data_IF_195294475197
#
_entry.id   IF_195294475197
#
_cell.length_a   1.000
_cell.length_b   1.000
_cell.length_c   1.000
_cell.angle_alpha   90.00
_cell.angle_beta   90.00
_cell.angle_gamma   90.00
#
_symmetry.space_group_name_H-M   'P 1'
#
loop_
_entity.id
_entity.type
_entity.pdbx_description
1 polymer ?
#
# COMPACT_ATOMS: atom_id res chain seq x y z
N UNK A 1 -10.79 -19.07 12.95
CA UNK A 1 -11.53 -18.01 12.60
C UNK A 1 -11.26 -17.20 11.25
N UNK A 2 -12.20 -17.31 10.40
CA UNK A 2 -12.19 -16.67 8.97
C UNK A 2 -11.94 -15.52 8.84
N UNK A 3 -10.99 -14.36 8.57
CA UNK A 3 -11.15 -12.66 8.24
C UNK A 3 -12.29 -12.40 6.68
N UNK A 4 -12.42 -13.79 6.35
CA UNK A 4 -13.09 -13.67 4.85
C UNK A 4 -14.33 -13.70 5.33
N UNK A 5 -14.72 -13.87 5.85
CA UNK A 5 -16.48 -14.79 6.50
C UNK A 5 -17.31 -12.97 6.48
N UNK A 6 -17.03 -12.03 6.82
CA UNK A 6 -17.05 -10.80 6.66
C UNK A 6 -17.05 -9.63 6.21
N UNK A 7 -16.66 -9.23 4.73
CA UNK A 7 -16.01 -8.59 4.54
C UNK A 7 -17.05 -7.68 3.64
N UNK A 8 -16.39 -6.44 3.81
CA UNK A 8 -17.64 -5.53 3.28
C UNK A 8 -16.72 -4.91 2.38
N UNK A 9 -16.72 -4.14 1.34
CA UNK A 9 -16.27 -3.48 -0.22
C UNK A 9 -16.61 -2.01 -0.11
N UNK A 10 -15.67 -1.24 -0.60
CA UNK A 10 -16.36 -0.18 -0.81
C UNK A 10 -15.67 0.54 -2.38
N UNK A 11 -16.39 1.24 -2.99
CA UNK A 11 -16.34 2.11 -4.15
C UNK A 11 -16.22 3.21 -3.79
N UNK A 12 -15.40 4.32 -3.87
CA UNK A 12 -15.83 5.66 -3.91
C UNK A 12 -15.92 6.13 -5.32
N UNK A 13 -16.86 7.38 -5.01
CA UNK A 13 -16.72 8.06 -6.22
C UNK A 13 -16.84 9.48 -5.73
N UNK A 14 -16.27 10.51 -6.55
CA UNK A 14 -15.47 11.29 -6.42
C UNK A 14 -15.84 12.62 -7.96
N UNK A 15 -16.19 13.93 -7.75
CA UNK A 15 -16.13 14.83 -8.50
C UNK A 15 -14.96 16.01 -8.47
N UNK A 16 -14.51 16.28 -9.21
CA UNK A 16 -13.40 17.13 -9.24
C UNK A 16 -13.70 18.21 -10.15
N UNK A 17 -13.66 19.60 -9.70
CA UNK A 17 -13.44 20.50 -10.96
C UNK A 17 -11.69 21.34 -11.05
N UNK A 18 -11.46 21.64 -12.47
CA UNK A 18 -10.33 22.85 -12.23
C UNK A 18 -10.52 24.10 -12.34
N UNK A 19 -9.97 24.61 -11.61
CA UNK A 19 -10.40 26.38 -12.02
C UNK A 19 -9.14 26.78 -12.28
N UNK A 20 -8.34 26.44 -12.67
CA UNK A 20 -6.73 27.16 -13.19
C UNK A 20 -6.22 25.84 -14.22
N UNK A 21 -5.82 25.86 -15.50
CA UNK A 21 -5.15 25.40 -16.16
C UNK A 21 -4.88 25.28 -17.30
N UNK A 22 -4.29 26.14 -18.09
CA UNK A 22 -4.38 26.58 -19.44
C UNK A 22 -3.55 25.65 -20.32
N UNK A 23 -3.32 25.09 -20.87
CA UNK A 23 -2.72 24.54 -21.91
C UNK A 23 -1.44 23.63 -21.79
N UNK A 24 -1.30 23.24 -20.37
CA UNK A 24 0.12 22.17 -20.07
C UNK A 24 -0.78 20.66 -20.72
N UNK A 25 0.12 20.04 -21.01
CA UNK A 25 -0.34 18.59 -21.37
C UNK A 25 0.34 17.82 -20.35
N UNK A 26 -0.19 16.76 -19.98
CA UNK A 26 0.61 16.07 -18.59
C UNK A 26 0.13 14.23 -19.36
N UNK A 27 0.93 13.87 -18.78
CA UNK A 27 1.11 11.99 -18.88
C UNK A 27 0.01 11.42 -18.35
N UNK A 28 -0.69 11.18 -18.84
CA UNK A 28 -2.38 10.74 -18.49
C UNK A 28 -2.13 9.89 -17.17
N UNK A 29 -1.32 8.91 -17.68
CA UNK A 29 -1.07 7.50 -16.20
C UNK A 29 -0.74 8.31 -14.86
N UNK A 30 0.39 9.35 -15.02
CA UNK A 30 0.67 9.61 -14.20
C UNK A 30 0.19 11.20 -13.00
N UNK A 31 -0.71 11.84 -13.65
CA UNK A 31 -1.61 12.59 -13.38
C UNK A 31 -2.87 12.26 -12.66
N UNK A 32 -3.22 11.02 -13.37
CA UNK A 32 -4.65 10.14 -12.61
C UNK A 32 -3.78 9.77 -11.29
N UNK A 33 -2.59 8.74 -11.21
CA UNK A 33 -2.01 8.26 -10.16
C UNK A 33 -2.07 9.93 -8.96
N UNK A 34 -1.85 10.82 -9.64
CA UNK A 34 -1.68 11.90 -8.34
C UNK A 34 -2.90 12.70 -7.67
N UNK A 35 -4.32 12.96 -9.53
CA UNK A 35 -5.12 13.24 -8.64
C UNK A 35 -6.17 11.80 -7.84
N UNK A 36 -5.68 10.80 -7.76
CA UNK A 36 -6.20 9.58 -6.73
C UNK A 36 -5.46 10.03 -5.71
N UNK A 37 -4.10 10.39 -5.91
CA UNK A 37 -3.66 10.18 -4.27
C UNK A 37 -4.08 11.43 -3.84
N UNK A 38 -4.37 12.34 -4.74
CA UNK A 38 -4.84 13.86 -4.20
C UNK A 38 -6.15 13.43 -3.02
N UNK A 39 -7.21 12.73 -4.01
CA UNK A 39 -8.43 12.41 -3.44
C UNK A 39 -8.40 11.24 -2.03
N UNK A 40 -7.97 10.69 -2.35
CA UNK A 40 -7.29 9.83 -0.95
C UNK A 40 -6.89 10.24 0.04
N UNK A 41 -6.17 11.45 0.32
CA UNK A 41 -5.55 12.15 1.20
C UNK A 41 -6.20 13.44 1.44
N UNK A 42 -7.29 13.70 1.23
CA UNK A 42 -8.07 14.76 1.09
C UNK A 42 -8.60 15.41 2.55
N UNK A 43 -8.81 15.53 3.08
CA UNK A 43 -10.02 15.98 4.14
C UNK A 43 -10.80 15.67 4.57
N UNK A 44 -11.64 15.80 3.11
CA UNK A 44 -12.78 15.38 3.67
C UNK A 44 -13.87 13.77 3.15
N UNK A 45 -12.10 12.97 2.27
CA UNK A 45 -12.21 11.98 1.59
C UNK A 45 -12.02 10.96 3.13
N UNK A 46 -10.87 11.55 3.95
CA UNK A 46 -10.56 11.41 5.29
C UNK A 46 -11.53 11.02 6.73
N UNK A 47 -12.44 12.15 6.36
CA UNK A 47 -13.77 12.31 7.36
C UNK A 47 -14.98 11.38 7.20
N UNK A 48 -15.11 11.14 5.76
CA UNK A 48 -16.22 10.32 5.70
C UNK A 48 -16.00 8.79 5.85
N UNK A 49 -14.79 8.78 5.11
CA UNK A 49 -14.14 7.56 5.57
C UNK A 49 -14.07 6.88 6.97
N UNK A 50 -13.58 8.02 7.85
CA UNK A 50 -13.12 7.84 9.11
C UNK A 50 -15.08 7.65 10.02
N UNK A 51 -15.48 8.49 9.75
CA UNK A 51 -17.08 8.34 9.68
C UNK A 51 -18.04 6.85 9.78
N UNK A 52 -17.81 6.86 8.59
CA UNK A 52 -18.37 4.90 8.21
C UNK A 52 -17.52 4.43 9.30
N UNK A 53 -16.12 4.09 9.38
CA UNK A 53 -15.25 3.16 10.14
C UNK A 53 -16.23 3.41 11.95
N UNK A 54 -15.82 4.57 11.92
CA UNK A 54 -16.74 4.67 13.40
C UNK A 54 -17.87 4.36 14.03
N UNK A 55 -18.70 4.46 12.97
CA UNK A 55 -20.50 4.15 12.83
C UNK A 55 -20.43 2.84 12.90
N UNK A 56 -19.68 1.74 12.05
CA UNK A 56 -19.53 0.63 12.00
C UNK A 56 -18.53 0.05 13.26
N UNK A 57 -17.97 0.54 13.67
CA UNK A 57 -17.32 0.29 15.09
C UNK A 57 -18.19 0.19 16.78
N UNK A 58 -18.62 1.39 16.11
CA UNK A 58 -19.70 1.72 17.54
C UNK A 58 -21.36 0.73 17.59
N UNK A 59 -21.94 0.77 16.35
CA UNK A 59 -23.02 -0.02 16.11
C UNK A 59 -22.76 -1.43 16.07
N UNK A 60 -21.67 -2.03 15.26
CA UNK A 60 -21.38 -3.26 15.05
C UNK A 60 -20.70 -4.31 16.08
N UNK A 61 -19.94 -3.42 16.63
CA UNK A 61 -18.50 -3.93 17.53
C UNK A 61 -18.91 -3.53 19.40
N UNK A 62 -18.51 -2.00 19.38
CA UNK A 62 -18.97 -1.39 20.48
C UNK A 62 -20.34 -1.93 21.25
N UNK A 63 -21.49 -1.67 21.00
CA UNK A 63 -22.89 -1.33 20.98
C UNK A 63 -23.35 -3.25 21.40
N UNK A 64 -22.98 -4.22 20.58
CA UNK A 64 -23.20 -5.32 20.66
C UNK A 64 -21.81 -5.99 21.94
N UNK A 65 -21.53 -5.18 22.89
CA UNK A 65 -20.73 -5.73 23.47
C UNK A 65 -20.04 -7.12 23.27
N UNK A 66 -19.37 -7.02 22.11
CA UNK A 66 -18.22 -8.04 21.40
C UNK A 66 -16.96 -8.14 22.08
N UNK A 67 -16.89 -9.23 22.49
CA UNK A 67 -15.31 -9.80 23.44
C UNK A 67 -15.77 -9.30 25.23
N UNK A 68 -16.54 -9.08 25.42
CA UNK A 68 -16.98 -8.25 26.54
C UNK A 68 -16.56 -7.10 26.53
N UNK A 69 -17.16 -6.06 25.73
CA UNK A 69 -16.87 -4.89 25.38
C UNK A 69 -15.29 -4.24 25.50
N UNK A 70 -14.44 -5.10 25.26
CA UNK A 70 -12.87 -5.19 25.40
C UNK A 70 -13.13 -5.19 23.56
N UNK A 71 -13.58 -5.32 22.85
CA UNK A 71 -13.16 -5.49 21.41
C UNK A 71 -12.57 -4.27 21.13
N UNK A 72 -11.51 -4.95 19.95
CA UNK A 72 -10.31 -4.19 19.51
C UNK A 72 -10.72 -3.13 17.89
N UNK A 73 -10.40 -2.33 16.91
CA UNK A 73 -10.04 -2.51 15.99
C UNK A 73 -8.89 -1.55 15.49
N UNK A 74 -8.45 -1.92 14.11
CA UNK A 74 -7.24 -1.68 13.44
C UNK A 74 -7.69 -0.85 12.27
N UNK A 75 -7.30 0.39 11.84
CA UNK A 75 -7.10 0.96 10.53
C UNK A 75 -6.21 1.08 10.30
N UNK A 76 -5.74 0.33 9.13
CA UNK A 76 -4.36 0.03 8.25
C UNK A 76 -4.60 1.30 6.99
N UNK A 77 -3.47 2.24 7.34
CA UNK A 77 -3.51 3.27 6.30
C UNK A 77 -2.14 3.23 4.96
N UNK A 78 -2.47 3.98 3.92
CA UNK A 78 -1.77 3.71 2.90
C UNK A 78 -0.36 4.47 2.96
N UNK A 79 -0.30 5.58 3.86
CA UNK A 79 0.47 6.51 3.94
C UNK A 79 0.63 7.05 5.79
N UNK A 80 1.72 7.55 6.30
CA UNK A 80 2.09 8.26 7.88
C UNK A 80 1.48 9.83 7.60
N UNK A 81 1.10 10.22 6.39
CA UNK A 81 0.03 11.62 6.40
C UNK A 81 -1.07 11.06 6.42
N UNK A 82 -1.62 9.73 5.62
CA UNK A 82 -3.21 9.54 6.08
C UNK A 82 -3.11 9.09 7.60
N UNK A 83 -2.22 8.37 8.56
CA UNK A 83 -2.53 7.57 9.74
C UNK A 83 -3.08 9.19 10.44
N UNK A 84 -1.91 10.36 10.37
CA UNK A 84 -2.20 11.33 11.29
C UNK A 84 -3.53 11.54 10.57
N UNK A 85 -3.55 12.28 9.60
CA UNK A 85 -5.52 13.19 9.34
C UNK A 85 -6.36 11.96 9.63
N UNK A 86 -6.27 10.87 9.29
CA UNK A 86 -7.13 9.76 10.53
C UNK A 86 -7.33 9.67 11.39
N UNK A 87 -6.20 9.67 12.26
CA UNK A 87 -5.81 10.36 13.87
C UNK A 87 -6.53 11.47 14.47
N UNK A 88 -6.59 12.68 13.23
CA UNK A 88 -7.18 13.79 13.85
C UNK A 88 -8.98 14.09 13.61
N UNK A 89 -9.22 13.08 12.63
CA UNK A 89 -10.77 13.06 12.10
C UNK A 89 -11.37 12.13 13.09
N UNK A 90 -10.61 11.08 13.37
CA UNK A 90 -11.50 10.25 14.08
C UNK A 90 -11.68 10.90 15.46
N UNK A 91 -10.79 11.73 16.53
CA UNK A 91 -10.66 12.78 17.42
C UNK A 91 -11.81 13.35 17.50
N UNK A 92 -11.83 14.16 15.88
CA UNK A 92 -13.06 15.04 15.85
C UNK A 92 -14.36 14.25 15.71
N UNK A 93 -14.39 13.15 15.25
CA UNK A 93 -15.72 12.74 14.88
C UNK A 93 -16.23 12.07 16.48
N UNK A 94 -15.19 11.27 17.41
CA UNK A 94 -15.86 10.69 18.53
C UNK A 94 -15.91 11.94 19.67
N UNK A 95 -15.36 13.49 19.65
CA UNK A 95 -15.94 14.36 20.45
C UNK A 95 -16.93 15.11 19.87
N UNK A 96 -17.54 14.82 19.01
CA UNK A 96 -18.65 15.72 17.93
C UNK A 96 -20.05 14.79 18.53
N UNK A 97 -19.61 13.54 18.22
CA UNK A 97 -21.02 12.79 18.72
C UNK A 97 -20.79 11.80 19.98
N UNK A 98 -20.04 12.58 21.10
CA UNK A 98 -19.51 12.21 22.36
C UNK A 98 -19.41 10.59 22.12
N UNK A 99 -18.72 10.18 21.25
CA UNK A 99 -18.68 8.52 21.69
C UNK A 99 -17.90 8.31 22.91
N UNK A 100 -17.92 6.97 23.70
CA UNK A 100 -17.31 6.70 24.81
C UNK A 100 -16.24 5.82 23.95
N UNK A 101 -15.49 6.00 22.65
CA UNK A 101 -14.11 5.42 22.09
C UNK A 101 -13.02 6.24 22.33
N UNK A 102 -11.57 6.04 22.13
CA UNK A 102 -10.90 6.47 22.38
C UNK A 102 -9.35 5.53 21.10
N UNK A 103 -8.24 6.49 20.41
CA UNK A 103 -8.08 6.21 19.41
C UNK A 103 -6.64 6.20 19.79
N UNK A 104 -5.44 5.29 18.81
CA UNK A 104 -3.92 5.51 19.21
C UNK A 104 -3.53 5.83 17.64
N UNK A 105 -2.50 6.84 17.58
CA UNK A 105 -1.88 6.55 15.45
C UNK A 105 -0.76 6.07 15.94
N UNK A 106 0.06 4.98 15.62
CA UNK A 106 0.74 4.60 14.84
C UNK A 106 2.00 4.32 13.61
N UNK A 107 3.12 4.83 13.81
CA UNK A 107 3.86 4.96 12.46
C UNK A 107 5.44 5.52 12.86
N UNK A 108 6.09 5.09 11.77
CA UNK A 108 7.63 5.44 12.30
C UNK A 108 8.04 6.69 11.86
N UNK A 109 9.28 7.03 12.62
CA UNK A 109 9.54 8.33 12.13
C UNK A 109 8.77 9.97 12.37
N UNK A 110 8.75 10.88 11.95
CA UNK A 110 8.19 12.02 12.32
C UNK A 110 7.25 12.55 10.47
N UNK A 111 7.07 13.30 10.57
CA UNK A 111 5.43 13.68 9.25
C UNK A 111 5.51 15.10 9.27
N UNK A 112 5.60 15.80 7.99
CA UNK A 112 5.69 17.22 7.86
C UNK A 112 3.94 17.48 7.41
N UNK A 113 2.93 18.02 8.38
CA UNK A 113 1.75 18.11 7.80
C UNK A 113 1.36 19.85 7.81
N UNK A 114 0.82 20.22 6.84
CA UNK A 114 0.79 21.52 6.76
C UNK A 114 1.93 22.55 7.60
N UNK A 115 3.18 22.54 7.30
CA UNK A 115 4.07 22.79 7.89
C UNK A 115 4.62 22.54 9.55
N UNK A 116 3.91 21.39 10.26
CA UNK A 116 3.85 20.95 11.80
C UNK A 116 4.58 19.41 11.69
N UNK A 117 5.68 19.62 12.53
CA UNK A 117 6.11 18.26 12.33
C UNK A 117 5.49 17.14 13.18
N UNK A 118 4.79 16.04 13.10
CA UNK A 118 3.98 15.18 14.02
C UNK A 118 4.63 13.61 14.39
N UNK A 119 4.77 13.04 15.22
CA UNK A 119 5.49 11.88 15.57
C UNK A 119 4.32 11.49 17.06
N UNK A 120 4.00 9.98 16.55
CA UNK A 120 3.28 9.37 17.49
C UNK A 120 3.19 9.47 19.17
N UNK A 121 4.75 10.46 19.54
CA UNK A 121 4.50 10.61 21.36
C UNK A 121 3.57 12.61 21.33
N UNK A 122 3.87 12.89 20.49
CA UNK A 122 2.89 14.16 20.71
C UNK A 122 1.62 14.00 20.07
N UNK A 123 1.43 13.05 19.06
CA UNK A 123 -0.22 12.98 18.33
C UNK A 123 -1.01 12.39 19.92
N UNK A 124 -0.24 11.14 20.04
CA UNK A 124 -0.90 10.05 21.93
C UNK A 124 -0.63 10.99 22.75
N UNK A 125 -0.05 11.40 23.13
CA UNK A 125 0.53 12.80 24.50
C UNK A 125 1.15 11.62 25.28
N UNK A 126 1.85 10.49 25.19
CA UNK A 126 2.48 9.43 25.80
C UNK A 126 3.73 9.12 24.87
N UNK A 127 4.76 8.53 25.68
CA UNK A 127 5.96 7.74 24.48
C UNK A 127 5.21 7.03 23.71
N UNK A 128 6.54 6.40 22.39
CA UNK A 128 5.88 5.66 21.31
C UNK A 128 6.67 4.12 21.96
N UNK A 129 6.80 3.81 22.59
CA UNK A 129 7.35 2.42 23.42
C UNK A 129 5.67 2.02 24.30
N UNK A 130 5.27 2.82 24.65
CA UNK A 130 4.14 2.58 25.24
C UNK A 130 2.98 2.51 24.86
N UNK A 131 3.39 2.22 23.13
CA UNK A 131 1.75 2.01 21.97
C UNK A 131 1.53 0.98 22.17
N UNK A 132 1.79 -0.68 22.45
CA UNK A 132 1.92 -1.96 22.57
C UNK A 132 0.86 -1.96 24.04
N UNK A 133 1.14 -1.72 25.20
CA UNK A 133 0.72 -1.59 26.80
C UNK A 133 -0.74 -0.89 26.50
N UNK A 134 -0.48 0.29 26.46
CA UNK A 134 -1.62 1.36 26.13
C UNK A 134 -3.30 0.68 25.24
N UNK A 135 -2.43 -0.16 24.26
CA UNK A 135 -3.73 -0.48 23.33
C UNK A 135 -4.11 -1.89 23.99
N UNK A 136 -3.00 -2.60 24.66
CA UNK A 136 -3.64 -3.97 25.45
C UNK A 136 -4.42 -3.30 26.48
N UNK A 137 -3.96 -2.97 27.69
CA UNK A 137 -4.28 -2.76 28.95
C UNK A 137 -5.20 -0.80 29.44
N UNK A 138 -5.07 0.06 28.24
CA UNK A 138 -5.51 0.87 28.33
C UNK A 138 -7.02 0.89 27.60
N UNK A 139 -7.75 2.54 28.14
CA UNK A 139 -8.91 2.48 27.28
C UNK A 139 -8.78 2.81 26.13
N UNK A 140 -8.09 2.40 25.09
CA UNK A 140 -8.35 2.76 23.61
C UNK A 140 -8.59 0.96 22.92
N UNK A 141 -9.37 1.76 22.12
CA UNK A 141 -10.29 0.36 21.24
C UNK A 141 -10.13 0.46 19.85
N UNK A 142 -9.04 1.96 19.48
CA UNK A 142 -8.80 1.72 17.72
C UNK A 142 -7.45 2.30 17.85
N UNK A 143 -6.96 1.58 16.98
CA UNK A 143 -4.92 1.49 16.66
C UNK A 143 -5.31 1.84 15.08
N UNK A 144 -4.60 3.63 14.54
CA UNK A 144 -4.75 3.89 13.49
C UNK A 144 -3.05 3.48 12.99
N UNK A 145 -2.60 3.07 11.84
CA UNK A 145 -1.61 2.45 11.98
C UNK A 145 -1.35 2.47 10.52
N UNK A 146 -0.01 3.34 9.83
CA UNK A 146 0.98 3.56 8.69
C UNK A 146 2.01 2.11 8.82
N UNK A 147 2.35 0.85 7.89
CA UNK A 147 3.35 0.25 8.03
C UNK A 147 3.53 -0.52 9.58
N UNK A 148 3.56 0.00 10.53
CA UNK A 148 3.92 -0.38 11.84
C UNK A 148 2.80 -0.86 12.39
N UNK A 149 2.60 -2.49 12.79
CA UNK A 149 2.04 -3.12 13.68
C UNK A 149 1.37 -3.71 12.56
N UNK A 150 1.54 -3.87 11.27
CA UNK A 150 0.89 -4.88 10.14
C UNK A 150 1.74 -6.26 9.98
N UNK A 151 2.69 -6.12 10.69
CA UNK A 151 3.15 -7.54 10.69
C UNK A 151 4.04 -7.46 12.62
N UNK A 152 4.25 -8.79 12.75
CA UNK A 152 5.02 -8.85 14.46
C UNK A 152 3.79 -8.77 15.37
N UNK A 153 2.69 -7.94 15.52
CA UNK A 153 1.53 -7.32 16.20
C UNK A 153 0.91 -8.74 16.70
N UNK A 154 0.77 -9.22 17.91
CA UNK A 154 -0.48 -9.83 18.90
C UNK A 154 -1.80 -9.30 19.76
N UNK A 155 -3.04 -9.26 19.07
CA UNK A 155 -3.88 -8.58 19.77
C UNK A 155 -5.23 -9.10 19.89
N UNK A 156 -5.68 -10.18 20.51
CA UNK A 156 -6.73 -11.33 20.26
C UNK A 156 -7.91 -10.70 20.53
N UNK A 157 -7.90 -9.71 21.06
CA UNK A 157 -9.14 -8.71 20.97
C UNK A 157 -9.49 -7.97 19.70
N UNK A 158 -8.50 -8.21 18.50
CA UNK A 158 -8.83 -7.25 17.51
C UNK A 158 -10.16 -8.04 16.88
N UNK A 159 -11.36 -7.33 16.76
CA UNK A 159 -12.94 -7.58 16.22
C UNK A 159 -12.88 -6.86 14.92
N UNK A 160 -12.73 -6.06 14.65
CA UNK A 160 -12.75 -5.51 13.49
C UNK A 160 -11.36 -4.71 12.84
N UNK A 161 -11.75 -4.78 11.06
CA UNK A 161 -10.12 -4.12 10.78
C UNK A 161 -10.21 -2.83 9.40
N UNK A 162 -10.40 -1.95 9.45
CA UNK A 162 -10.35 -0.93 8.39
C UNK A 162 -9.68 -0.84 7.63
N UNK A 163 -9.09 -1.04 6.29
CA UNK A 163 -8.51 -1.20 5.48
C UNK A 163 -8.42 0.23 4.17
N UNK A 164 -7.84 1.22 4.48
CA UNK A 164 -7.34 2.11 3.32
C UNK A 164 -6.27 2.86 2.54
N UNK A 165 -5.78 0.85 2.23
CA UNK A 165 -4.57 0.69 1.85
C UNK A 165 -4.61 -0.06 0.48
N UNK A 166 -4.02 -0.10 -0.62
CA UNK A 166 -3.82 -1.21 -1.71
C UNK A 166 -2.96 -2.40 -0.36
N UNK A 167 -3.18 -3.48 -0.35
CA UNK A 167 -2.50 -4.91 -0.16
C UNK A 167 -2.36 -5.32 -0.87
N UNK A 168 -1.03 -6.08 -1.39
CA UNK A 168 -0.62 -7.17 -2.09
C UNK A 168 -0.84 -8.21 -1.75
N UNK A 169 -0.74 -9.00 -2.21
CA UNK A 169 -0.45 -10.58 -2.08
C UNK A 169 0.27 -10.72 -0.81
N UNK A 170 1.10 -11.15 -0.36
CA UNK A 170 1.79 -11.57 0.82
C UNK A 170 1.46 -10.75 2.21
N UNK A 171 1.48 -9.07 1.82
CA UNK A 171 0.62 -8.02 2.75
C UNK A 171 -0.53 -8.09 3.00
N UNK A 172 -1.22 -8.48 1.92
CA UNK A 172 -2.99 -9.31 2.43
C UNK A 172 -2.89 -9.94 3.59
N UNK A 173 -2.70 -11.04 2.99
CA UNK A 173 -2.50 -12.11 4.49
C UNK A 173 -1.74 -12.08 6.27
N UNK A 174 -0.76 -11.31 5.31
CA UNK A 174 0.22 -10.59 7.07
C UNK A 174 -1.18 -9.95 7.50
N UNK A 175 -1.39 -8.95 6.78
CA UNK A 175 -2.38 -8.10 7.26
C UNK A 175 -4.18 -8.36 7.82
N UNK A 176 -4.40 -9.27 7.40
CA UNK A 176 -5.87 -9.51 7.35
C UNK A 176 -5.66 -10.78 8.81
N UNK A 177 -4.88 -11.52 8.57
CA UNK A 177 -4.35 -12.55 9.67
C UNK A 177 -4.19 -12.03 11.13
N UNK A 178 -3.85 -11.18 11.19
CA UNK A 178 -4.03 -10.30 12.50
C UNK A 178 -5.37 -10.87 13.47
N UNK A 179 -6.45 -10.60 12.47
CA UNK A 179 -7.99 -10.75 13.21
C UNK A 179 -7.75 -12.10 13.99
N UNK A 180 -7.33 -13.11 12.92
CA UNK A 180 -7.40 -14.51 12.91
C UNK A 180 -7.04 -14.91 14.23
N UNK A 181 -6.23 -13.97 15.70
CA UNK A 181 -6.30 -14.65 16.53
C UNK A 181 -7.70 -15.00 17.71
N UNK A 182 -7.40 -15.83 18.26
CA UNK A 182 -8.07 -16.71 19.08
C UNK A 182 -8.37 -16.26 20.14
N UNK A 183 -9.68 -15.74 20.50
CA UNK A 183 -10.16 -15.39 22.20
C UNK A 183 -11.75 -16.28 22.58
N UNK A 184 -11.43 -16.56 23.44
CA UNK A 184 -13.04 -17.26 23.85
C UNK A 184 -14.06 -16.64 23.65
N UNK A 185 -14.26 -15.25 23.65
CA UNK A 185 -15.38 -15.01 23.75
C UNK A 185 -15.94 -13.86 22.04
N UNK A 186 -14.79 -14.59 21.31
CA UNK A 186 -14.66 -14.10 20.13
C UNK A 186 -15.38 -14.82 18.49
N UNK A 187 -16.74 -14.72 18.43
CA UNK A 187 -16.78 -15.86 17.48
C UNK A 187 -17.06 -15.12 15.66
N UNK A 188 -16.72 -13.93 15.46
CA UNK A 188 -16.42 -13.42 14.30
C UNK A 188 -15.59 -12.18 13.99
N UNK A 189 -15.43 -12.00 13.33
CA UNK A 189 -14.37 -10.86 12.85
C UNK A 189 -15.20 -10.10 11.68
N UNK A 190 -14.56 -8.83 11.46
CA UNK A 190 -15.14 -7.92 10.43
C UNK A 190 -13.83 -6.99 9.83
N UNK A 191 -14.22 -7.18 8.57
CA UNK A 191 -12.99 -6.49 7.46
C UNK A 191 -14.12 -5.40 6.74
N UNK A 192 -13.55 -4.04 6.58
CA UNK A 192 -14.10 -3.36 5.95
C UNK A 192 -13.46 -2.60 5.31
N UNK A 193 -13.17 -3.06 3.36
CA UNK A 193 -12.00 -2.52 2.66
C UNK A 193 -12.36 -1.06 1.88
N UNK A 194 -11.62 -0.37 1.46
CA UNK A 194 -11.94 1.06 1.12
C UNK A 194 -11.41 1.18 0.16
N UNK A 195 -10.50 0.19 -0.33
CA UNK A 195 -9.54 0.15 -1.35
C UNK A 195 -8.82 -1.02 -2.51
N UNK A 196 -9.60 -2.21 -2.07
CA UNK A 196 -9.63 -3.33 -2.43
C UNK A 196 -10.42 -4.02 -2.69
N UNK A 197 -10.46 -4.90 -4.38
CA UNK A 197 -12.14 -5.35 -4.58
C UNK A 197 -11.87 -6.85 -3.71
N UNK A 198 -13.09 -7.58 -4.08
CA UNK A 198 -13.09 -8.93 -3.86
C UNK A 198 -12.04 -9.99 -4.16
N UNK A 199 -11.96 -9.60 -5.84
CA UNK A 199 -10.60 -10.19 -6.33
C UNK A 199 -9.60 -10.33 -6.35
N UNK A 200 -9.27 -8.59 -5.97
CA UNK A 200 -8.25 -8.53 -5.43
C UNK A 200 -7.65 -9.46 -3.93
N UNK A 201 -8.43 -9.66 -2.90
CA UNK A 201 -8.00 -10.21 -1.72
C UNK A 201 -8.20 -11.96 -2.05
N UNK A 202 -9.22 -12.54 -2.90
CA UNK A 202 -9.25 -13.47 -3.22
C UNK A 202 -7.86 -13.97 -4.07
N UNK A 203 -7.44 -13.42 -4.94
CA UNK A 203 -6.01 -13.74 -5.08
C UNK A 203 -4.80 -13.36 -4.46
N UNK A 204 -5.17 -12.91 -3.79
CA UNK A 204 -3.88 -12.87 -2.48
C UNK A 204 -4.23 -14.08 -1.76
N UNK A 205 -5.02 -14.55 -1.67
CA UNK A 205 -5.26 -15.56 -0.13
C UNK A 205 -5.47 -17.01 -1.13
N UNK A 206 -5.63 -16.89 -2.29
CA UNK A 206 -5.71 -18.31 -3.25
C UNK A 206 -4.39 -19.11 -2.83
N UNK A 207 -2.89 -18.39 -3.20
CA UNK A 207 -2.21 -19.26 -2.69
C UNK A 207 -1.72 -19.85 -1.63
N UNK A 208 -2.52 -19.46 -0.64
CA UNK A 208 -2.21 -19.93 0.93
C UNK A 208 -3.19 -21.33 1.33
N UNK A 209 -4.36 -20.98 0.77
CA UNK A 209 -4.97 -21.91 0.81
C UNK A 209 -5.25 -23.45 0.07
N UNK A 210 -4.44 -23.31 -1.01
CA UNK A 210 -3.93 -24.60 -1.79
C UNK A 210 -2.67 -25.36 -1.66
N UNK A 211 -2.89 -26.40 -0.62
CA UNK A 211 -1.34 -26.69 -0.05
C UNK A 211 -0.39 -27.53 -1.23
N UNK A 212 -0.90 -27.57 -2.55
CA UNK A 212 -0.20 -27.53 -3.63
C UNK A 212 0.85 -26.65 -4.44
N UNK A 213 0.15 -25.75 -4.09
CA UNK A 213 1.39 -24.06 -4.11
C UNK A 213 2.71 -23.61 -4.05
N UNK A 214 3.00 -24.54 -2.54
CA UNK A 214 4.78 -24.68 -2.43
C UNK A 214 5.57 -25.13 -3.48
N UNK A 215 5.28 -25.81 -4.01
CA UNK A 215 6.03 -26.26 -5.41
C UNK A 215 5.60 -25.58 -6.80
N UNK A 216 4.60 -24.39 -7.09
CA UNK A 216 4.78 -23.39 -7.93
C UNK A 216 5.06 -22.26 -7.62
N UNK A 217 5.07 -21.77 -6.50
CA UNK A 217 5.61 -19.95 -5.89
C UNK A 217 7.35 -20.40 -5.22
N UNK A 218 7.63 -21.48 -5.53
CA UNK A 218 9.14 -22.05 -5.13
C UNK A 218 9.88 -22.42 -6.65
N UNK A 219 9.28 -22.17 -7.77
CA UNK A 219 10.01 -22.35 -9.04
C UNK A 219 11.00 -21.23 -9.41
N UNK A 220 12.55 -21.93 -9.23
CA UNK A 220 14.01 -21.24 -9.37
C UNK A 220 13.80 -20.46 -10.82
N UNK A 221 12.95 -21.03 -12.55
CA UNK A 221 13.15 -20.17 -13.03
C UNK A 221 12.48 -19.45 -13.32
N UNK A 222 11.11 -19.03 -12.42
CA UNK A 222 10.57 -17.21 -12.39
C UNK A 222 11.56 -16.32 -12.00
N UNK A 223 12.72 -16.80 -11.01
CA UNK A 223 13.60 -16.14 -10.87
C UNK A 223 14.46 -15.54 -12.53
N UNK A 224 14.85 -16.39 -12.90
CA UNK A 224 15.70 -16.60 -13.76
C UNK A 224 15.04 -15.83 -15.14
N UNK A 225 13.38 -15.85 -15.41
CA UNK A 225 12.51 -15.13 -16.30
C UNK A 225 12.73 -13.86 -16.12
N UNK A 226 13.06 -13.34 -14.76
CA UNK A 226 12.40 -11.97 -14.38
C UNK A 226 13.99 -11.39 -14.61
N UNK A 227 15.44 -12.44 -14.41
CA UNK A 227 16.74 -11.84 -14.54
C UNK A 227 16.74 -11.41 -15.93
N UNK A 228 16.46 -12.51 -17.14
CA UNK A 228 16.54 -12.04 -18.33
C UNK A 228 15.22 -11.22 -18.84
N UNK A 229 14.46 -10.95 -18.33
CA UNK A 229 13.75 -9.85 -19.04
C UNK A 229 14.01 -8.82 -18.35
N UNK A 230 15.06 -8.18 -17.24
CA UNK A 230 15.53 -7.05 -17.05
C UNK A 230 16.79 -6.70 -17.65
N UNK A 231 17.62 -7.98 -17.64
CA UNK A 231 18.60 -7.67 -19.06
C UNK A 231 18.37 -7.69 -19.84
N UNK A 232 17.69 -7.83 -21.12
CA UNK A 232 16.95 -7.81 -22.06
C UNK A 232 16.82 -6.02 -21.81
N UNK A 233 16.23 -5.00 -20.81
CA UNK A 233 16.61 -3.57 -21.29
C UNK A 233 17.76 -2.94 -21.76
N UNK A 234 18.91 -3.51 -21.47
CA UNK A 234 20.45 -3.22 -21.53
C UNK A 234 20.81 -2.15 -20.91
N UNK A 235 19.72 -1.60 -19.96
CA UNK A 235 20.39 -0.54 -19.10
C UNK A 235 21.74 -0.48 -17.83
N UNK A 236 21.76 -1.73 -17.67
CA UNK A 236 22.94 -1.96 -16.87
C UNK A 236 23.93 -3.66 -17.72
N UNK A 237 25.08 -3.41 -17.22
CA UNK A 237 25.45 -4.71 -17.64
C UNK A 237 26.17 -5.56 -16.17
N UNK A 238 26.23 -6.79 -16.63
CA UNK A 238 26.87 -7.65 -15.83
C UNK A 238 28.06 -7.21 -14.80
N UNK A 239 29.28 -6.66 -15.23
CA UNK A 239 30.38 -5.72 -14.51
C UNK A 239 29.52 -5.00 -14.16
N UNK A 240 28.77 -4.11 -13.70
CA UNK A 240 27.99 -3.00 -13.40
C UNK A 240 27.44 -3.45 -11.85
N UNK A 241 27.08 -4.65 -12.37
CA UNK A 241 26.16 -5.21 -11.01
C UNK A 241 26.97 -6.19 -10.07
N UNK A 242 28.05 -6.54 -10.68
CA UNK A 242 28.95 -7.41 -9.70
C UNK A 242 30.03 -6.44 -8.94
N UNK A 243 29.97 -5.30 -9.74
CA UNK A 243 31.39 -4.48 -9.04
C UNK A 243 30.44 -3.92 -8.01
N UNK A 244 29.17 -2.75 -8.23
CA UNK A 244 28.40 -2.76 -6.96
C UNK A 244 27.92 -3.48 -6.02
N UNK A 245 27.75 -4.46 -6.04
CA UNK A 245 27.63 -6.15 -4.91
C UNK A 245 28.49 -5.86 -4.48
N UNK A 246 30.15 -6.09 -5.05
CA UNK A 246 31.06 -6.67 -4.10
C UNK A 246 31.44 -5.54 -3.30
N UNK A 247 31.17 -3.98 -3.55
CA UNK A 247 31.84 -3.18 -3.05
C UNK A 247 30.64 -2.66 -1.99
N UNK A 248 29.35 -2.84 -2.37
CA UNK A 248 28.02 -2.93 -0.74
C UNK A 248 28.80 -4.06 0.03
N UNK A 249 28.81 -5.15 -0.60
CA UNK A 249 29.34 -6.20 0.83
C UNK A 249 31.14 -6.04 1.39
N UNK A 250 31.93 -5.53 0.56
CA UNK A 250 33.28 -4.95 1.40
C UNK A 250 32.36 -4.24 2.40
N UNK A 251 31.61 -3.39 2.41
CA UNK A 251 30.96 -1.84 3.21
C UNK A 251 31.19 -0.96 2.98
N UNK A 252 31.47 -0.59 1.40
CA UNK A 252 31.71 1.22 0.91
C UNK A 252 30.20 1.47 1.10
N UNK A 253 30.53 2.64 1.69
CA UNK A 253 29.24 3.57 1.60
C UNK A 253 28.55 3.76 0.53
N UNK A 254 26.79 3.69 0.60
CA UNK A 254 26.36 3.61 -0.70
C UNK A 254 26.66 5.25 -0.80
N UNK A 255 26.49 6.13 -0.72
CA UNK A 255 26.85 7.43 -1.22
C UNK A 255 27.87 7.26 -2.53
N UNK A 256 28.87 6.56 -2.25
CA UNK A 256 30.20 6.44 -3.03
C UNK A 256 29.85 5.57 -4.11
N UNK A 257 28.80 4.90 -3.97
CA UNK A 257 28.31 3.96 -5.14
C UNK A 257 26.88 4.40 -6.13
N UNK A 258 27.27 6.20 -6.01
CA UNK A 258 25.88 6.80 -6.71
C UNK A 258 26.32 7.08 -7.57
N UNK A 259 27.54 7.55 -7.93
CA UNK A 259 28.42 7.83 -9.74
C UNK A 259 27.50 6.57 -10.70
N UNK A 260 27.77 4.91 -9.97
CA UNK A 260 27.84 3.91 -10.80
C UNK A 260 26.23 3.57 -11.00
N UNK A 261 25.48 4.36 -10.07
CA UNK A 261 24.03 3.67 -10.26
C UNK A 261 23.30 5.51 -11.58
N UNK A 262 23.80 6.45 -11.43
CA UNK A 262 23.69 7.33 -12.18
C UNK A 262 23.87 6.86 -13.71
N UNK A 263 25.01 6.29 -13.93
CA UNK A 263 24.78 5.64 -15.28
C UNK A 263 23.63 5.06 -16.06
N UNK A 264 23.02 4.05 -14.75
CA UNK A 264 22.06 3.20 -14.96
C UNK A 264 20.93 4.28 -15.19
N UNK A 265 20.79 4.55 -14.37
CA UNK A 265 19.60 6.21 -14.31
C UNK A 265 19.57 6.87 -15.78
N UNK A 266 20.47 7.35 -15.98
CA UNK A 266 20.57 7.76 -17.41
C UNK A 266 20.46 7.44 -19.05
N UNK A 267 20.96 5.68 -18.58
CA UNK A 267 20.44 4.33 -19.59
C UNK A 267 19.11 4.53 -19.42
N UNK A 268 18.10 4.29 -18.54
CA UNK A 268 16.76 4.17 -18.33
C UNK A 268 16.06 5.33 -18.63
N UNK A 269 16.51 6.73 -18.19
CA UNK A 269 16.02 7.77 -18.90
C UNK A 269 15.78 7.90 -20.83
N UNK A 270 16.74 6.94 -21.30
CA UNK A 270 16.83 6.73 -22.48
C UNK A 270 15.87 6.03 -23.18
N UNK A 271 15.05 5.10 -22.34
CA UNK A 271 13.85 4.43 -22.81
C UNK A 271 12.99 5.02 -23.09
N UNK A 272 11.87 4.32 -23.87
CA UNK A 272 10.53 4.34 -24.26
C UNK A 272 9.99 4.46 -22.77
N UNK A 273 8.65 5.53 -22.29
CA UNK A 273 8.41 5.27 -21.16
C UNK A 273 7.63 4.51 -20.82
N UNK A 274 7.15 3.65 -21.64
CA UNK A 274 6.25 2.18 -21.42
C UNK A 274 7.13 1.14 -20.78
N UNK A 275 8.59 1.28 -21.84
CA UNK A 275 9.36 0.30 -21.04
C UNK A 275 10.22 0.98 -19.76
N UNK A 276 10.00 2.30 -19.55
CA UNK A 276 10.51 2.58 -17.91
C UNK A 276 9.97 2.47 -17.09
N UNK A 277 8.52 2.04 -17.22
CA UNK A 277 7.45 1.57 -16.01
C UNK A 277 7.52 -0.20 -16.06
N UNK A 278 7.88 -0.36 -17.26
CA UNK A 278 8.01 -2.02 -17.41
C UNK A 278 8.92 -2.14 -16.68
N UNK A 279 10.32 -2.00 -16.74
CA UNK A 279 11.49 -1.94 -16.29
C UNK A 279 11.25 -2.06 -14.68
N UNK A 280 10.53 -0.47 -14.34
CA UNK A 280 10.51 -0.51 -12.34
C UNK A 280 9.50 -1.58 -11.97
N UNK A 281 8.56 -2.05 -12.54
CA UNK A 281 7.53 -2.76 -12.12
C UNK A 281 8.70 -4.66 -11.84
N UNK A 282 9.35 -4.71 -12.71
CA UNK A 282 10.46 -6.15 -13.15
C UNK A 282 11.09 -5.95 -11.99
N UNK A 283 11.62 -4.92 -11.99
CA UNK A 283 12.80 -4.88 -10.69
C UNK A 283 12.16 -4.89 -9.65
N UNK A 284 11.19 -4.14 -9.41
CA UNK A 284 10.04 -4.26 -7.63
C UNK A 284 9.76 -5.57 -7.95
N UNK A 285 9.53 -6.81 -8.97
CA UNK A 285 8.86 -7.69 -8.75
C UNK A 285 10.03 -8.85 -8.51
N UNK A 286 11.37 -8.19 -9.15
CA UNK A 286 12.53 -9.24 -9.32
C UNK A 286 13.03 -8.79 -6.93
N UNK A 287 13.13 -7.94 -6.86
CA UNK A 287 13.46 -7.65 -5.58
C UNK A 287 12.85 -8.17 -4.33
N UNK A 288 10.79 -8.06 -4.50
CA UNK A 288 10.05 -8.98 -3.53
C UNK A 288 10.31 -10.28 -3.91
N UNK A 289 10.45 -11.00 -4.47
CA UNK A 289 10.24 -12.20 -5.29
C UNK A 289 11.59 -12.97 -4.43
N UNK A 290 12.83 -11.94 -5.37
CA UNK A 290 14.35 -12.46 -4.20
C UNK A 290 14.18 -12.60 -2.59
N UNK A 291 13.48 -11.52 -2.17
CA UNK A 291 13.85 -11.19 -0.64
C UNK A 291 12.88 -12.49 0.24
N UNK A 292 11.93 -12.82 -0.65
CA UNK A 292 10.75 -13.80 -0.34
C UNK A 292 11.10 -15.43 0.08
N UNK A 293 11.89 -15.59 -1.76
CA UNK A 293 12.35 -17.32 -1.82
C UNK A 293 13.68 -17.47 -1.51
N UNK A 294 14.39 -16.50 -1.07
CA UNK A 294 15.52 -16.57 -0.36
C UNK A 294 15.60 -16.81 1.43
N UNK A 295 14.44 -16.53 1.68
CA UNK A 295 13.78 -17.18 3.11
C UNK A 295 14.14 -18.91 3.31
N UNK A 296 13.53 -19.36 1.92
CA UNK A 296 12.72 -20.37 2.01
C UNK A 296 13.47 -21.56 1.13
N UNK A 297 14.63 -20.85 0.12
CA UNK A 297 15.37 -22.24 -0.23
C UNK A 297 16.67 -21.22 -0.72
N UNK A 298 17.78 -21.75 -0.30
CA UNK A 298 19.31 -21.56 -0.02
C UNK A 298 19.70 -21.58 -1.64
N UNK A 299 19.56 -20.47 -2.23
CA UNK A 299 20.55 -20.36 -3.51
C UNK A 299 22.15 -20.71 -3.41
N UNK A 300 22.20 -21.12 -4.52
CA UNK A 300 24.05 -21.55 -4.59
C UNK A 300 24.20 -20.65 -5.81
N UNK A 301 23.88 -19.58 -6.64
CA UNK A 301 23.67 -18.58 -7.57
C UNK A 301 24.03 -17.30 -7.41
N UNK A 302 24.88 -17.07 -7.30
CA UNK A 302 25.89 -15.46 -6.62
C UNK A 302 25.10 -14.43 -7.30
N UNK A 303 24.93 -14.53 -8.53
CA UNK A 303 24.38 -13.60 -9.89
C UNK A 303 23.03 -13.00 -9.05
N UNK A 304 22.11 -13.97 -8.54
CA UNK A 304 20.78 -13.62 -8.38
C UNK A 304 21.16 -12.54 -6.77
N UNK A 305 22.08 -12.77 -5.67
CA UNK A 305 22.53 -11.74 -4.40
C UNK A 305 22.58 -10.55 -5.32
N UNK A 306 23.62 -10.67 -6.09
CA UNK A 306 23.69 -9.59 -6.45
C UNK A 306 23.24 -8.74 -7.41
N UNK A 307 22.22 -9.18 -7.78
CA UNK A 307 21.51 -8.61 -8.49
C UNK A 307 20.28 -8.01 -7.59
N UNK A 308 20.13 -8.77 -6.84
CA UNK A 308 19.14 -7.86 -5.85
C UNK A 308 19.55 -6.49 -4.58
N UNK A 309 20.78 -7.03 -4.51
CA UNK A 309 21.32 -5.61 -3.70
C UNK A 309 21.17 -4.66 -4.45
N UNK A 310 22.30 -5.04 -6.42
CA UNK A 310 21.77 -3.63 -6.80
C UNK A 310 20.54 -2.74 -6.96
N UNK A 311 19.49 -4.13 -7.51
CA UNK A 311 18.01 -3.54 -8.10
C UNK A 311 17.25 -2.90 -6.32
N UNK A 312 17.77 -3.60 -5.39
CA UNK A 312 17.32 -2.68 -4.30
C UNK A 312 17.96 -1.28 -3.84
N UNK A 313 19.08 -0.78 -4.32
CA UNK A 313 19.33 0.70 -3.86
C UNK A 313 19.07 1.31 -5.28
N UNK A 314 18.70 0.88 -6.43
CA UNK A 314 18.35 1.45 -7.90
C UNK A 314 16.79 1.90 -7.72
N UNK A 315 16.01 0.83 -6.90
CA UNK A 315 14.86 0.93 -7.24
C UNK A 315 14.94 2.62 -6.36
N UNK A 316 15.33 2.46 -5.23
CA UNK A 316 15.20 3.93 -4.09
C UNK A 316 15.72 5.11 -5.29
N UNK A 317 16.76 5.19 -5.41
CA UNK A 317 17.44 6.00 -6.22
C UNK A 317 16.36 6.89 -7.84
N UNK A 318 15.89 5.84 -7.86
CA UNK A 318 15.11 5.88 -9.55
C UNK A 318 13.62 6.46 -9.07
N UNK A 319 13.31 5.92 -7.59
CA UNK A 319 11.49 6.37 -7.06
C UNK A 319 12.17 7.90 -6.83
N UNK A 320 13.24 8.05 -5.94
CA UNK A 320 13.67 9.91 -5.88
C UNK A 320 14.08 10.81 -6.83
N UNK A 321 14.50 10.11 -7.86
CA UNK A 321 14.58 10.96 -9.58
C UNK A 321 12.79 11.30 -10.12
N UNK A 322 12.29 10.29 -10.11
CA UNK A 322 11.08 10.51 -10.93
C UNK A 322 9.96 10.80 -10.60
N UNK A 323 10.18 11.45 -8.91
CA UNK A 323 9.46 11.86 -8.14
C UNK A 323 9.29 13.51 -8.23
N UNK A 324 10.39 13.93 -8.55
CA UNK A 324 10.79 15.24 -9.42
C UNK A 324 10.20 15.94 -10.00
N UNK A 325 10.33 15.24 -10.92
CA UNK A 325 10.71 15.50 -12.71
C UNK A 325 9.28 16.22 -13.63
N UNK A 326 8.13 15.30 -12.99
CA UNK A 326 7.02 15.44 -13.52
C UNK A 326 5.31 15.46 -12.88
N UNK A 327 5.88 15.96 -11.78
CA UNK A 327 4.46 16.23 -10.94
C UNK A 327 3.91 17.02 -11.23
N UNK A 328 2.19 17.25 -11.64
CA UNK A 328 1.66 18.38 -11.20
C UNK A 328 1.97 18.63 -10.03
N UNK A 329 2.41 20.35 -10.36
CA UNK A 329 2.38 21.05 -9.17
C UNK A 329 1.78 20.85 -8.28
N UNK A 330 2.23 21.58 -6.43
CA UNK A 330 0.87 21.11 -5.99
C UNK A 330 0.13 22.59 -5.53
N UNK A 331 0.76 23.92 -6.59
CA UNK A 331 -0.17 24.58 -6.84
C UNK A 331 -0.74 24.33 -7.72
N UNK A 332 -1.20 24.06 -8.77
CA UNK A 332 -2.16 23.21 -9.58
C UNK A 332 -2.67 22.06 -8.99
N UNK A 333 -2.37 21.24 -8.10
CA UNK A 333 -3.28 20.13 -6.94
C UNK A 333 -4.45 21.22 -6.02
N UNK A 334 -3.64 22.18 -5.32
CA UNK A 334 -4.45 23.28 -4.88
C UNK A 334 -5.68 24.18 -5.39
N UNK A 335 -5.27 23.91 -6.86
CA UNK A 335 -6.15 24.28 -7.69
C UNK A 335 -7.92 23.60 -7.97
N UNK A 336 -7.51 22.49 -7.55
CA UNK A 336 -8.36 21.68 -7.82
C UNK A 336 -9.48 21.73 -7.09
N UNK A 337 -10.67 22.32 -7.14
CA UNK A 337 -11.63 21.69 -6.45
C UNK A 337 -12.41 20.06 -5.99
N UNK A 338 -12.96 20.00 -4.97
CA UNK A 338 -13.41 18.86 -4.73
C UNK A 338 -14.64 19.19 -3.85
N UNK A 339 -15.51 18.78 -5.36
CA UNK A 339 -16.87 18.87 -5.30
C UNK A 339 -17.72 18.31 -4.39
N UNK A 340 -16.96 16.70 -4.99
CA UNK A 340 -17.82 15.90 -4.28
C UNK A 340 -17.32 14.88 -3.83
N UNK A 341 -17.51 13.50 -2.72
CA UNK A 341 -17.03 12.43 -2.18
C UNK A 341 -18.09 11.71 -1.49
N UNK A 342 -18.61 10.51 -2.41
CA UNK A 342 -19.37 9.13 -1.37
C UNK A 342 -18.72 8.48 -1.62
N UNK A 343 -18.77 7.24 -0.41
CA UNK A 343 -18.56 5.87 -0.44
C UNK A 343 -19.67 5.16 -0.68
N UNK A 344 -19.92 3.86 -1.37
CA UNK A 344 -21.34 3.39 -1.52
C UNK A 344 -20.75 1.87 -1.44
N UNK A 345 -21.10 0.58 -0.56
CA UNK A 345 -20.97 -0.69 -0.28
C UNK A 345 -21.36 -1.35 -1.67
N UNK A 346 -20.05 -1.72 -1.79
CA UNK A 346 -20.65 -2.94 -2.93
C UNK A 346 -21.01 -4.23 -2.65
N UNK A 347 -20.38 -4.33 -1.27
CA UNK A 347 -20.27 -5.93 -1.16
C UNK A 347 -20.72 -5.49 0.48
N UNK A 348 -21.51 -6.46 1.42
CA UNK A 348 -21.76 -6.26 2.70
C UNK A 348 -21.83 -7.62 3.53
N UNK A 349 -21.26 -7.58 4.24
CA UNK A 349 -20.42 -8.88 4.95
C UNK A 349 -20.45 -10.30 4.13
N UNK A 350 -20.49 -10.17 2.81
CA UNK A 350 -19.91 -11.24 1.93
C UNK A 350 -18.67 -12.11 2.57
N UNK A 351 -18.87 -13.70 2.43
CA UNK A 351 -18.01 -14.66 2.18
C UNK A 351 -17.34 -14.29 1.25
N UNK A 352 -15.70 -14.08 1.25
CA UNK A 352 -15.28 -14.31 -0.09
C UNK A 352 -14.56 -15.72 -0.25
N UNK A 353 -15.56 -16.49 -1.15
CA UNK A 353 -14.96 -18.12 -1.25
C UNK A 353 -13.73 -18.14 -2.46
N UNK A 354 -12.97 -19.19 -1.87
CA UNK A 354 -11.22 -19.71 -2.33
C UNK A 354 -12.24 -21.04 -2.86
N UNK A 355 -12.03 -20.96 -4.05
CA UNK A 355 -12.15 -22.00 -5.11
C UNK A 355 -11.51 -23.59 -4.87
N UNK A 356 -12.13 -24.37 -4.35
CA UNK A 356 -11.62 -25.84 -3.99
C UNK A 356 -10.52 -26.08 -5.23
N UNK A 357 -11.21 -26.02 -6.42
CA UNK A 357 -10.66 -26.51 -7.97
C UNK A 357 -10.56 -25.13 -9.21
N UNK A 358 -9.77 -24.81 -8.95
CA UNK A 358 -9.42 -23.82 -9.62
C UNK A 358 -7.99 -24.03 -10.73
N UNK A 359 -7.37 -23.67 -11.85
CA UNK A 359 -6.13 -23.51 -12.64
C UNK A 359 -5.98 -22.14 -12.37
N UNK A 360 -5.09 -21.75 -11.19
CA UNK A 360 -4.38 -20.43 -10.92
C UNK A 360 -3.89 -20.00 -12.84
N UNK A 361 -4.29 -19.43 -13.34
CA UNK A 361 -4.05 -18.27 -14.39
C UNK A 361 -2.79 -17.65 -13.81
N UNK A 362 -1.52 -18.08 -14.93
CA UNK A 362 -0.25 -17.55 -14.13
C UNK A 362 -0.29 -15.95 -14.16
N UNK A 363 0.31 -15.40 -13.62
CA UNK A 363 0.53 -13.75 -13.73
C UNK A 363 0.39 -13.26 -15.20
N UNK A 364 -0.66 -12.46 -15.97
CA UNK A 364 -0.54 -11.66 -17.05
C UNK A 364 0.85 -11.29 -17.85
N UNK A 365 1.93 -12.12 -17.93
CA UNK A 365 3.18 -11.59 -18.58
C UNK A 365 2.45 -11.10 -19.94
N UNK A 366 1.40 -10.42 -19.72
CA UNK A 366 1.64 -9.46 -21.15
C UNK A 366 2.19 -8.48 -21.40
N UNK A 367 3.28 -8.95 -22.42
CA UNK A 367 4.16 -8.24 -23.30
C UNK A 367 2.71 -7.75 -24.13
N UNK A 368 2.17 -6.29 -24.05
CA UNK A 368 1.56 -5.81 -24.77
C UNK A 368 2.30 -4.98 -25.81
N UNK A 369 3.27 -5.15 -26.18
CA UNK A 369 3.74 -4.25 -27.85
C UNK A 369 2.59 -3.68 -28.23
N UNK A 370 2.89 -2.42 -28.04
CA UNK A 370 1.95 -1.33 -28.55
C UNK A 370 2.40 -0.04 -28.52
N UNK A 371 2.33 0.44 -29.32
CA UNK A 371 2.69 1.98 -29.99
C UNK A 371 3.36 3.18 -29.00
N UNK A 372 4.41 3.55 -29.53
CA UNK A 372 5.66 4.57 -29.33
C UNK A 372 4.02 6.04 -28.73
N UNK A 373 3.79 5.97 -28.57
CA UNK A 373 2.87 7.59 -27.86
C UNK A 373 2.64 7.54 -26.37
N UNK A 374 2.65 8.24 -25.91
CA UNK A 374 2.60 8.41 -24.59
C UNK A 374 1.24 9.16 -24.29
N UNK A 375 0.03 8.69 -24.06
CA UNK A 375 -0.81 9.34 -24.03
C UNK A 375 -0.91 10.38 -23.11
N UNK A 376 -0.91 11.64 -23.78
CA UNK A 376 -0.17 12.98 -22.72
C UNK A 376 -1.59 13.93 -23.32
N UNK A 377 -2.61 14.67 -22.30
CA UNK A 377 -3.44 15.54 -22.49
C UNK A 377 -3.94 16.71 -21.62
N UNK A 378 -4.37 17.32 -21.76
CA UNK A 378 -4.46 18.18 -20.70
C UNK A 378 -5.45 18.37 -19.74
N UNK A 379 -4.72 18.87 -18.69
CA UNK A 379 -5.60 18.29 -16.98
C UNK A 379 -7.10 18.24 -17.05
N UNK A 380 -7.72 19.14 -18.13
CA UNK A 380 -9.05 19.57 -17.41
C UNK A 380 -9.75 17.99 -18.45
N UNK A 381 -9.11 17.53 -19.39
CA UNK A 381 -9.67 16.12 -19.92
C UNK A 381 -9.31 15.11 -19.27
N UNK A 382 -8.40 15.62 -18.43
CA UNK A 382 -7.88 14.36 -18.05
C UNK A 382 -8.59 14.28 -16.33
N UNK A 383 -9.44 15.43 -16.26
CA UNK A 383 -10.19 15.41 -14.64
C UNK A 383 -11.21 14.90 -15.21
N UNK A 384 -12.13 15.20 -16.18
CA UNK A 384 -13.41 14.70 -16.53
C UNK A 384 -13.26 13.34 -16.82
N UNK A 385 -11.96 12.57 -18.05
CA UNK A 385 -11.83 11.43 -17.62
C UNK A 385 -11.97 10.63 -16.33
N UNK A 386 -11.13 11.57 -15.53
CA UNK A 386 -11.01 10.92 -14.24
C UNK A 386 -12.41 11.11 -13.27
N UNK A 387 -13.03 11.78 -13.68
CA UNK A 387 -14.43 11.94 -12.95
C UNK A 387 -15.77 10.64 -13.35
N UNK A 388 -15.50 10.11 -14.60
CA UNK A 388 -16.29 9.35 -14.99
C UNK A 388 -16.08 7.85 -14.23
N UNK A 389 -14.90 7.18 -14.12
CA UNK A 389 -13.93 6.30 -13.54
C UNK A 389 -15.04 5.49 -12.03
#
# INVERSE_FOLDING_TARGET
>A
MDVLLNYTTYKSYYELTIVWDKDKEYDKKRANRQLKGFVETHSATIEIKAEAMLDHFYHQVYLKGLVGWKAKAMVVCGSRKSAVKYGFAFKKIILQKSLPLAVIVAFSGDVNLDGTDWNESNINKFSSSKIPDEFENGNYQILICANKYQTGFDQPLLQAMYVDKKLGWVNAVQTLSRLNRVHKDKESTFVLDFYNTEEDIQRAFEPYYKSTILSKWSDPNKLHDLKDALDAFGVYDEYVVNKFSTDILSGVAVEKLHAMLDSVVENIKKLPVDQIDDFKDKAKSYTKFYSFISQIVTYEVVEFEELYQFLKVLNKKIIELWSREIAISQDVLDSIDFESYRNEKVTSNARISLAEDGEIEPMPTTLKGSGTDIPTDILEHIVTEFNTR
#
